data_IF_037180934632
#
_entry.id   IF_037180934632
#
_cell.length_a   1.000
_cell.length_b   1.000
_cell.length_c   1.000
_cell.angle_alpha   90.00
_cell.angle_beta   90.00
_cell.angle_gamma   90.00
#
_symmetry.space_group_name_H-M   'P 1'
#
loop_
_entity.id
_entity.type
_entity.pdbx_description
1 polymer ?
#
# COMPACT_ATOMS: atom_id res chain seq x y z
N UNK A 1 52.96 2.39 7.68
CA UNK A 1 52.15 2.57 6.61
C UNK A 1 50.91 2.12 7.44
N UNK A 2 50.77 3.10 8.35
CA UNK A 2 49.22 2.37 9.02
C UNK A 2 48.24 2.53 8.08
N UNK A 3 47.79 1.14 7.61
CA UNK A 3 46.12 0.82 7.08
C UNK A 3 45.01 1.30 8.05
N UNK A 4 44.74 2.32 7.35
CA UNK A 4 43.39 3.39 8.27
C UNK A 4 42.06 1.95 7.90
N UNK A 5 42.22 0.97 8.67
CA UNK A 5 41.23 0.27 8.48
C UNK A 5 39.91 1.11 8.80
N UNK A 6 39.21 1.43 6.82
CA UNK A 6 37.86 2.26 6.89
C UNK A 6 36.55 0.84 7.77
N UNK A 7 36.11 2.00 8.91
CA UNK A 7 35.21 0.90 9.43
C UNK A 7 34.13 0.28 8.45
N UNK A 8 33.51 -0.73 8.54
CA UNK A 8 32.25 -0.74 7.64
C UNK A 8 31.36 -0.50 8.49
N UNK A 9 30.43 0.70 8.08
CA UNK A 9 29.25 0.84 8.96
C UNK A 9 28.51 -0.24 8.54
N UNK A 10 27.90 -1.06 9.13
CA UNK A 10 27.12 -2.24 9.00
C UNK A 10 25.50 -1.29 9.54
N UNK A 11 24.39 -1.71 8.04
CA UNK A 11 23.84 -1.31 7.81
C UNK A 11 22.08 -1.84 8.41
N UNK A 12 21.55 -2.14 9.78
CA UNK A 12 20.86 -2.68 10.25
C UNK A 12 19.61 -2.48 9.12
N UNK A 13 18.95 -3.03 7.99
CA UNK A 13 17.62 -2.99 8.10
C UNK A 13 16.18 -3.28 8.52
N UNK A 14 15.70 -2.34 8.30
CA UNK A 14 14.11 -2.64 9.06
C UNK A 14 13.60 -3.59 7.80
N UNK A 15 13.21 -4.64 8.22
CA UNK A 15 12.77 -5.76 7.29
C UNK A 15 11.12 -6.19 7.98
N UNK A 16 10.97 -5.57 9.25
CA UNK A 16 9.70 -6.05 9.94
C UNK A 16 8.60 -5.61 9.23
N UNK A 17 8.31 -4.07 8.89
CA UNK A 17 7.49 -3.35 8.00
C UNK A 17 7.27 -4.02 6.86
N UNK A 18 8.72 -4.11 6.09
CA UNK A 18 8.39 -5.07 4.82
C UNK A 18 7.42 -6.09 4.63
N UNK A 19 7.79 -7.14 6.00
CA UNK A 19 7.49 -8.22 6.10
C UNK A 19 5.64 -8.24 6.37
N UNK A 20 5.48 -7.22 7.03
CA UNK A 20 4.11 -7.01 7.31
C UNK A 20 2.82 -6.89 5.69
N UNK A 21 4.08 -5.90 5.21
CA UNK A 21 3.49 -5.57 3.91
C UNK A 21 3.15 -6.48 3.03
N UNK A 22 3.99 -7.37 3.07
CA UNK A 22 4.07 -8.96 1.78
C UNK A 22 3.07 -9.83 2.58
N UNK A 23 2.57 -9.74 3.92
CA UNK A 23 1.99 -10.78 4.45
C UNK A 23 0.34 -10.08 4.00
N UNK A 24 0.33 -8.74 4.33
CA UNK A 24 -1.03 -7.88 3.63
C UNK A 24 -1.16 -8.23 2.11
N UNK A 25 -0.45 -7.96 1.49
CA UNK A 25 0.08 -8.49 -0.11
C UNK A 25 -0.65 -9.59 -0.08
N UNK A 26 -0.14 -10.72 0.01
CA UNK A 26 -0.68 -12.42 -0.01
C UNK A 26 -2.42 -11.80 0.73
N UNK A 27 -2.77 -11.31 1.33
CA UNK A 27 -4.12 -11.92 2.49
C UNK A 27 -5.05 -10.67 0.83
N UNK A 28 -4.59 -9.50 1.13
CA UNK A 28 -5.81 -8.81 0.75
C UNK A 28 -6.09 -9.20 -1.07
N UNK A 29 -4.48 -10.07 -1.78
CA UNK A 29 -4.72 -10.49 -3.10
C UNK A 29 -5.63 -11.71 -3.22
N UNK A 30 -5.05 -12.76 -2.20
CA UNK A 30 -6.77 -13.29 -2.01
C UNK A 30 -7.99 -13.15 -1.87
N UNK A 31 -8.33 -11.92 -1.13
CA UNK A 31 -9.56 -11.57 -0.65
C UNK A 31 -10.43 -10.68 -2.37
N UNK A 32 -9.02 -10.15 -3.06
CA UNK A 32 -9.62 -9.44 -4.07
C UNK A 32 -9.59 -10.15 -5.22
N UNK A 33 -9.25 -11.62 -5.66
CA UNK A 33 -9.62 -12.30 -6.54
C UNK A 33 -10.82 -13.22 -6.02
N UNK A 34 -11.07 -13.31 -4.85
CA UNK A 34 -12.68 -14.58 -4.13
C UNK A 34 -13.76 -13.02 -4.50
N UNK A 35 -13.14 -11.67 -4.62
CA UNK A 35 -14.62 -10.74 -4.50
C UNK A 35 -14.78 -10.13 -6.41
N UNK A 36 -13.34 -10.71 -7.35
CA UNK A 36 -13.46 -10.91 -8.59
C UNK A 36 -14.22 -11.57 -9.04
N UNK A 37 -14.01 -12.63 -8.74
CA UNK A 37 -14.25 -14.30 -8.59
C UNK A 37 -16.29 -14.17 -8.93
N UNK A 38 -16.61 -13.76 -7.13
CA UNK A 38 -17.92 -13.41 -7.18
C UNK A 38 -18.21 -12.35 -8.28
N UNK A 39 -17.80 -10.98 -8.34
CA UNK A 39 -18.36 -10.36 -9.41
C UNK A 39 -19.03 -10.79 -10.66
N UNK A 40 -17.43 -11.31 -11.09
CA UNK A 40 -17.74 -12.40 -12.53
C UNK A 40 -18.85 -13.64 -12.65
N UNK A 41 -18.69 -14.14 -11.07
CA UNK A 41 -20.40 -15.09 -11.47
C UNK A 41 -21.65 -14.14 -11.39
N UNK A 42 -21.75 -13.12 -11.02
CA UNK A 42 -22.73 -12.13 -11.14
C UNK A 42 -23.17 -11.88 -12.30
N UNK A 43 -22.12 -11.38 -12.78
CA UNK A 43 -22.45 -11.42 -14.83
C UNK A 43 -22.85 -12.43 -15.27
N UNK A 44 -22.32 -13.42 -14.78
CA UNK A 44 -22.72 -14.92 -15.64
C UNK A 44 -23.82 -15.54 -15.18
N UNK A 45 -24.19 -15.21 -13.65
CA UNK A 45 -25.59 -16.32 -13.96
C UNK A 45 -26.26 -15.07 -12.39
N UNK A 46 -27.56 -14.06 -12.69
CA UNK A 46 -27.93 -13.14 -12.05
C UNK A 46 -28.26 -13.39 -10.62
N UNK A 47 -28.99 -14.85 -10.17
CA UNK A 47 -28.84 -15.07 -9.40
C UNK A 47 -27.73 -14.90 -7.79
N UNK A 48 -26.76 -15.21 -8.52
CA UNK A 48 -25.70 -14.60 -7.19
C UNK A 48 -25.43 -13.22 -6.65
N UNK A 49 -26.33 -12.71 -6.95
CA UNK A 49 -26.87 -11.30 -6.61
C UNK A 49 -27.65 -11.52 -4.83
N UNK A 50 -28.08 -12.59 -4.77
CA UNK A 50 -28.34 -13.10 -3.61
C UNK A 50 -29.29 -12.34 -2.83
N UNK A 51 -30.06 -11.36 -3.47
CA UNK A 51 -31.23 -10.62 -3.28
C UNK A 51 -30.46 -10.03 -2.37
N UNK A 52 -29.51 -9.59 -1.75
CA UNK A 52 -29.15 -8.69 -0.71
C UNK A 52 -28.57 -7.70 -1.48
N UNK A 53 -28.64 -6.35 -1.05
CA UNK A 53 -28.22 -5.29 -1.42
C UNK A 53 -26.50 -5.18 -1.46
N UNK A 54 -25.92 -5.50 0.03
CA UNK A 54 -24.55 -5.46 0.19
C UNK A 54 -23.79 -6.11 -0.96
N UNK A 55 -24.47 -7.53 -1.55
CA UNK A 55 -23.62 -8.53 -2.61
C UNK A 55 -23.92 -8.17 -3.97
N UNK A 56 -24.73 -7.26 -4.27
CA UNK A 56 -25.07 -7.11 -5.81
C UNK A 56 -23.71 -6.44 -6.11
N UNK A 57 -23.91 -6.48 -7.50
CA UNK A 57 -22.69 -6.35 -8.60
C UNK A 57 -22.28 -4.55 -8.46
N UNK A 58 -23.27 -3.88 -8.58
CA UNK A 58 -22.69 -2.75 -8.53
C UNK A 58 -22.48 -1.85 -7.24
N UNK A 59 -22.40 -3.04 -5.95
CA UNK A 59 -21.49 -2.16 -4.62
C UNK A 59 -20.78 -3.20 -4.55
N UNK A 60 -20.40 -4.52 -4.91
CA UNK A 60 -19.02 -5.35 -5.27
C UNK A 60 -18.28 -5.18 -6.16
N UNK A 61 -18.54 -5.03 -7.49
CA UNK A 61 -17.45 -4.07 -8.14
C UNK A 61 -16.72 -3.25 -7.42
N UNK A 62 -17.02 -1.68 -7.32
CA UNK A 62 -15.94 -0.96 -6.37
C UNK A 62 -15.43 -1.12 -5.32
N UNK A 63 -15.95 -2.64 -4.65
CA UNK A 63 -15.09 -2.85 -3.73
C UNK A 63 -13.98 -4.05 -4.32
N UNK A 64 -14.18 -5.05 -5.41
CA UNK A 64 -13.03 -5.41 -6.13
C UNK A 64 -11.84 -4.67 -6.58
N UNK A 65 -12.75 -3.38 -6.94
CA UNK A 65 -11.46 -2.71 -7.98
C UNK A 65 -10.46 -1.95 -6.36
N UNK A 66 -10.78 -1.60 -5.40
CA UNK A 66 -10.02 -0.91 -4.31
C UNK A 66 -9.52 -2.00 -3.70
N UNK A 67 -9.69 -3.59 -3.65
CA UNK A 67 -9.38 -4.42 -2.93
C UNK A 67 -8.21 -4.78 -4.23
N UNK A 68 -8.03 -4.94 -5.26
CA UNK A 68 -7.38 -5.40 -6.02
C UNK A 68 -5.84 -4.26 -6.22
N UNK A 69 -6.98 -2.94 -6.31
CA UNK A 69 -5.28 -2.03 -6.48
C UNK A 69 -5.05 -1.58 -5.46
N UNK A 70 -5.68 -0.92 -4.25
CA UNK A 70 -5.17 -0.17 -3.14
C UNK A 70 -4.69 -0.85 -2.18
N UNK A 71 -5.59 -2.63 -1.86
CA UNK A 71 -5.28 -3.31 -0.93
C UNK A 71 -4.10 -4.45 -1.19
N UNK A 72 -4.23 -4.99 -3.05
CA UNK A 72 -3.49 -6.01 -3.32
C UNK A 72 -2.32 -4.99 -3.48
N UNK A 73 -2.17 -4.66 -4.57
CA UNK A 73 -1.03 -3.75 -5.37
C UNK A 73 -0.48 -2.73 -4.42
N UNK A 74 -1.29 -1.77 -3.84
CA UNK A 74 -0.76 -0.81 -3.07
C UNK A 74 -0.09 -1.77 -1.66
N UNK A 75 -0.46 -2.75 -1.35
CA UNK A 75 0.80 -3.29 -0.52
C UNK A 75 2.09 -4.10 -1.32
N UNK A 76 1.91 -4.37 -1.97
CA UNK A 76 2.70 -4.74 -3.05
C UNK A 76 3.85 -4.04 -3.24
N UNK A 77 3.44 -2.76 -3.54
CA UNK A 77 4.02 -1.51 -3.89
C UNK A 77 4.81 -1.06 -2.53
N UNK A 78 3.95 -0.50 -2.15
CA UNK A 78 5.00 -0.15 -0.32
C UNK A 78 5.75 -1.49 -0.25
N UNK A 79 5.72 -2.71 0.13
CA UNK A 79 6.71 -3.50 0.22
C UNK A 79 8.02 -3.68 -0.42
N UNK A 80 7.71 -3.47 -2.00
CA UNK A 80 8.75 -2.92 -2.91
C UNK A 80 9.52 -1.71 -2.57
N UNK A 81 9.14 -0.29 -2.44
CA UNK A 81 9.83 0.54 -2.19
C UNK A 81 10.71 0.73 -0.36
N UNK A 82 9.79 -0.29 0.78
CA UNK A 82 10.48 -0.20 1.69
C UNK A 82 11.84 -0.89 2.05
N UNK A 83 11.63 -2.12 1.00
CA UNK A 83 12.75 -2.77 0.54
C UNK A 83 13.76 -2.84 0.04
N UNK A 84 13.50 -2.39 -1.60
CA UNK A 84 14.44 -1.58 -2.47
C UNK A 84 14.80 -0.06 -1.96
N UNK A 85 14.19 0.63 -1.38
CA UNK A 85 15.09 1.85 -0.97
C UNK A 85 16.02 1.69 0.06
N UNK A 86 16.22 0.71 0.98
CA UNK A 86 16.65 0.80 2.14
C UNK A 86 18.26 0.03 1.13
N UNK A 87 18.04 -1.01 0.57
CA UNK A 87 19.39 -1.52 -0.28
C UNK A 87 19.69 -0.55 -0.53
N UNK A 88 19.47 0.44 -1.79
CA UNK A 88 19.91 1.34 -3.27
C UNK A 88 20.14 2.27 -2.15
N UNK A 89 19.46 2.98 -1.28
CA UNK A 89 20.40 4.21 -0.64
C UNK A 89 21.40 3.33 0.36
N UNK A 90 21.29 2.89 0.74
CA UNK A 90 22.40 1.78 2.04
C UNK A 90 22.13 2.45 2.94
N UNK A 91 20.91 2.61 3.91
CA UNK A 91 20.65 3.38 4.43
C UNK A 91 19.58 2.59 5.07
N UNK A 92 19.12 2.72 6.48
CA UNK A 92 17.92 2.74 7.19
C UNK A 92 17.07 3.71 6.75
N UNK A 93 15.38 2.76 7.18
CA UNK A 93 14.36 3.81 6.95
C UNK A 93 14.54 5.08 8.32
N UNK A 94 14.14 5.76 7.48
CA UNK A 94 14.06 7.35 8.60
C UNK A 94 13.70 7.46 9.99
N UNK A 95 12.43 6.66 9.96
CA UNK A 95 11.96 6.31 11.17
C UNK A 95 10.79 5.10 11.10
N UNK A 96 11.01 4.19 12.15
CA UNK A 96 10.23 2.86 12.18
C UNK A 96 9.09 3.27 12.64
N UNK A 97 8.65 3.80 13.34
CA UNK A 97 7.33 4.75 14.06
C UNK A 97 6.61 4.79 13.00
N UNK A 98 7.43 6.22 12.03
CA UNK A 98 6.33 6.19 10.55
C UNK A 98 5.98 5.56 9.59
N UNK A 99 6.85 4.38 9.89
CA UNK A 99 6.50 3.07 9.00
C UNK A 99 5.37 2.00 9.40
N UNK A 100 5.40 2.16 10.85
CA UNK A 100 4.88 1.35 11.60
C UNK A 100 2.54 2.24 11.23
N UNK A 101 2.87 3.75 11.75
CA UNK A 101 1.58 4.27 11.37
C UNK A 101 0.76 4.20 9.64
N UNK A 102 2.23 4.65 8.93
CA UNK A 102 1.97 4.12 7.35
C UNK A 102 1.23 2.58 7.50
N UNK A 103 1.64 1.33 7.92
CA UNK A 103 1.11 0.02 7.64
C UNK A 103 0.33 -0.09 8.61
N UNK A 104 -0.34 0.42 9.37
CA UNK A 104 -1.25 -0.05 10.30
C UNK A 104 -2.80 1.11 10.08
N UNK A 105 -2.39 2.51 9.23
CA UNK A 105 -3.17 3.20 9.09
C UNK A 105 -3.79 2.68 7.66
N UNK A 106 -2.69 2.44 6.51
CA UNK A 106 -3.17 2.14 5.35
C UNK A 106 -3.89 0.55 5.46
N UNK A 107 -3.98 -0.27 6.53
CA UNK A 107 -4.50 -1.33 6.57
C UNK A 107 -6.09 -0.71 7.37
N UNK A 108 -6.14 0.52 8.26
CA UNK A 108 -7.35 0.78 8.62
C UNK A 108 -8.24 1.82 7.58
N UNK A 109 -7.53 2.01 6.38
CA UNK A 109 -8.48 2.65 5.59
C UNK A 109 -9.15 1.45 4.11
N UNK A 110 -8.23 0.78 4.32
CA UNK A 110 -8.83 -1.38 3.53
C UNK A 110 -9.71 -1.29 4.03
N UNK A 111 -9.80 -1.80 5.43
CA UNK A 111 -11.13 -2.19 6.13
C UNK A 111 -12.04 -1.25 6.07
N UNK A 112 -11.62 0.21 5.99
CA UNK A 112 -12.92 0.59 5.80
C UNK A 112 -13.52 1.02 4.50
N UNK A 113 -13.15 0.91 3.50
CA UNK A 113 -13.57 0.89 1.74
C UNK A 113 -14.22 -0.86 2.20
N UNK A 114 -14.16 -1.75 2.55
CA UNK A 114 -14.35 -3.11 3.13
C UNK A 114 -16.00 -2.82 3.56
N UNK A 115 -15.86 -2.21 4.63
CA UNK A 115 -17.39 -1.63 4.79
C UNK A 115 -18.13 -0.93 4.49
N UNK A 116 -17.52 0.55 3.97
CA UNK A 116 -18.58 1.21 3.05
C UNK A 116 -18.67 1.06 2.03
N UNK A 117 -18.05 0.73 0.74
CA UNK A 117 -18.61 0.38 -0.38
C UNK A 117 -19.42 -0.39 -0.34
N UNK A 118 -19.92 -1.94 0.53
CA UNK A 118 -20.94 -3.02 0.39
C UNK A 118 -22.22 -1.97 1.25
N UNK A 119 -22.03 -1.18 2.16
CA UNK A 119 -22.96 -0.13 2.09
C UNK A 119 -23.18 0.55 1.28
N UNK A 120 -23.04 0.93 0.62
CA UNK A 120 -23.72 1.61 -0.48
C UNK A 120 -23.22 3.24 -0.84
N UNK A 121 -21.67 3.89 0.62
CA UNK A 121 -21.41 4.71 0.34
C UNK A 121 -20.02 4.98 -0.49
N UNK A 122 -20.30 5.50 -1.79
CA UNK A 122 -19.69 6.22 -2.69
C UNK A 122 -20.16 7.15 -3.33
N UNK A 123 -18.32 8.04 -4.04
CA UNK A 123 -18.61 8.80 -4.94
C UNK A 123 -19.08 9.05 -6.39
N UNK A 124 -19.11 7.55 -6.76
CA UNK A 124 -19.50 7.19 -7.96
C UNK A 124 -18.23 7.45 -9.01
N UNK A 125 -17.31 8.06 -8.85
CA UNK A 125 -15.88 8.23 -9.44
C UNK A 125 -15.09 6.77 -9.40
N UNK A 126 -14.66 6.38 -10.14
CA UNK A 126 -14.04 5.34 -10.57
C UNK A 126 -12.31 5.44 -9.99
N UNK A 127 -11.70 4.68 -8.96
CA UNK A 127 -10.62 4.56 -8.47
C UNK A 127 -10.77 5.17 -7.44
N UNK A 128 -11.88 6.30 -7.40
CA UNK A 128 -12.10 7.48 -6.24
C UNK A 128 -13.44 7.01 -5.35
N UNK A 129 -14.24 6.29 -4.86
CA UNK A 129 -15.42 5.55 -4.80
C UNK A 129 -15.67 5.82 -3.29
N UNK A 130 -14.39 6.24 -2.32
CA UNK A 130 -14.73 6.49 -0.70
C UNK A 130 -14.92 7.50 -0.77
N UNK A 131 -15.60 7.39 0.42
CA UNK A 131 -15.99 9.15 0.91
C UNK A 131 -14.90 9.85 1.36
N UNK A 132 -15.08 11.13 1.84
CA UNK A 132 -14.48 12.39 1.69
C UNK A 132 -13.70 12.31 3.11
N UNK A 133 -14.28 11.14 4.18
CA UNK A 133 -13.19 10.58 5.14
C UNK A 133 -12.05 10.32 5.28
N UNK A 134 -12.26 9.33 4.36
CA UNK A 134 -11.43 7.89 4.06
C UNK A 134 -10.02 8.92 3.50
N UNK A 135 -10.89 9.86 2.24
CA UNK A 135 -9.94 10.39 1.36
C UNK A 135 -9.05 11.56 1.90
N UNK A 136 -9.06 11.96 3.70
CA UNK A 136 -8.68 12.56 4.33
C UNK A 136 -7.72 11.90 5.02
N UNK A 137 -7.91 10.70 5.23
CA UNK A 137 -7.31 10.11 5.76
C UNK A 137 -5.85 9.43 5.14
N UNK A 138 -6.62 8.96 3.80
CA UNK A 138 -5.28 8.59 2.86
C UNK A 138 -4.70 9.44 2.36
N UNK A 139 -4.82 10.45 2.56
CA UNK A 139 -4.19 11.92 2.10
C UNK A 139 -2.82 12.01 3.56
N UNK A 140 -3.49 12.23 4.67
CA UNK A 140 -2.46 12.03 5.76
C UNK A 140 -1.36 10.69 5.62
N UNK A 141 -1.69 9.62 5.33
CA UNK A 141 -1.12 8.47 5.45
C UNK A 141 -0.20 8.28 4.42
N UNK A 142 -0.28 9.15 3.15
CA UNK A 142 0.44 8.73 2.30
C UNK A 142 1.43 10.51 2.75
N UNK A 143 1.20 11.38 3.56
CA UNK A 143 1.91 12.29 3.94
C UNK A 143 3.15 11.62 4.73
N UNK A 144 2.40 10.56 5.65
CA UNK A 144 3.24 9.97 6.46
C UNK A 144 4.03 9.31 5.90
N UNK A 145 3.96 8.09 4.86
CA UNK A 145 4.80 7.39 3.77
C UNK A 145 5.76 8.61 3.14
N UNK A 146 5.36 9.29 2.81
CA UNK A 146 6.59 10.26 1.71
C UNK A 146 7.33 11.36 2.40
N UNK A 147 6.83 11.19 3.51
CA UNK A 147 7.92 11.95 5.06
C UNK A 147 8.87 10.60 5.21
N UNK A 148 8.65 9.70 5.51
CA UNK A 148 9.55 8.44 6.07
C UNK A 148 10.84 8.20 4.49
N UNK A 149 9.70 8.25 3.01
CA UNK A 149 10.76 7.64 1.92
C UNK A 149 11.72 8.93 1.60
N UNK A 150 11.08 10.18 1.35
CA UNK A 150 12.24 10.96 1.83
C UNK A 150 13.22 11.76 3.14
N UNK A 151 12.77 11.36 4.18
CA UNK A 151 13.77 10.98 4.92
C UNK A 151 15.25 10.24 5.25
N UNK A 152 14.62 9.14 4.71
CA UNK A 152 15.30 7.80 3.96
C UNK A 152 16.69 7.87 2.71
N UNK A 153 15.99 9.03 1.78
CA UNK A 153 16.83 9.53 1.03
C UNK A 153 17.63 10.34 1.23
N UNK A 154 17.37 11.38 2.41
CA UNK A 154 18.38 12.44 3.04
C UNK A 154 19.46 11.79 3.10
N UNK A 155 18.84 10.88 4.15
CA UNK A 155 19.91 9.89 5.25
C UNK A 155 20.49 9.03 3.92
N UNK A 156 20.93 9.24 2.89
CA UNK A 156 21.33 7.86 1.75
C UNK A 156 22.79 7.98 2.01
N UNK A 157 23.50 6.72 1.35
CA UNK A 157 25.14 6.87 1.66
C UNK A 157 25.72 6.67 -0.02
N UNK A 158 24.74 6.51 -1.26
CA UNK A 158 25.27 6.38 -1.83
C UNK A 158 24.62 8.00 -3.01
N UNK A 159 25.90 8.43 -3.78
CA UNK A 159 25.99 10.23 -4.37
C UNK A 159 24.96 9.77 -5.45
N UNK A 160 25.02 8.74 -6.46
CA UNK A 160 23.87 8.75 -7.19
C UNK A 160 22.51 7.99 -6.98
N UNK A 161 21.80 8.48 -7.12
CA UNK A 161 20.20 7.34 -7.11
C UNK A 161 19.95 6.31 -8.18
N UNK A 162 19.79 5.56 -8.05
CA UNK A 162 19.55 4.18 -9.02
C UNK A 162 17.82 5.07 -9.66
N UNK A 163 17.69 4.21 -10.83
CA UNK A 163 16.99 5.07 -11.50
C UNK A 163 15.21 4.47 -11.21
N UNK A 164 15.30 3.29 -10.50
CA UNK A 164 13.76 2.94 -9.89
C UNK A 164 13.24 4.03 -8.21
N UNK A 165 14.72 4.61 -7.93
CA UNK A 165 14.10 5.97 -6.52
C UNK A 165 13.25 6.63 -7.65
N UNK A 166 13.80 7.19 -8.90
CA UNK A 166 13.16 8.28 -9.83
C UNK A 166 11.67 7.97 -9.76
N UNK A 167 11.35 6.44 -10.09
CA UNK A 167 9.75 6.22 -10.04
C UNK A 167 8.88 5.99 -9.19
N UNK A 168 10.12 5.84 -7.99
CA UNK A 168 9.43 6.20 -6.32
C UNK A 168 9.17 7.25 -6.56
N UNK A 169 9.65 8.20 -6.44
CA UNK A 169 9.77 9.51 -6.15
C UNK A 169 8.52 10.33 -6.88
N UNK A 170 8.49 10.07 -8.28
CA UNK A 170 7.44 10.71 -9.26
C UNK A 170 5.62 9.96 -8.83
N UNK A 171 5.81 8.40 -7.67
CA UNK A 171 4.84 7.67 -7.36
C UNK A 171 4.25 8.26 -6.28
N UNK A 172 5.02 9.07 -5.76
CA UNK A 172 4.55 9.91 -4.19
C UNK A 172 4.19 11.01 -4.13
N UNK A 173 4.90 11.89 -5.31
CA UNK A 173 4.59 13.10 -5.16
C UNK A 173 4.05 13.62 -6.74
#
# INVERSE_FOLDING_TARGET
MNASGGRSVEVTYDNQVVKYFIAATLFWGFAAFVVGLLAAAQLAYWKMNFNLEWLTFGRIRPLHTNAAIFAFAGNAVFAGIYYSTQRLCKARLFNDTLSRIHFWGWQAIILSALITLPLGFSQSKEYAELEWPIDIAITLIWVVFAVNFFGTLKNRKERHMYVAIWFYIATIV
#
